data_IF_859480758973
#
_entry.id   IF_859480758973
#
_cell.length_a   1.000
_cell.length_b   1.000
_cell.length_c   1.000
_cell.angle_alpha   90.00
_cell.angle_beta   90.00
_cell.angle_gamma   90.00
#
_symmetry.space_group_name_H-M   'P 1'
#
loop_
_entity.id
_entity.type
_entity.pdbx_description
1 polymer ?
#
# COMPACT_ATOMS: atom_id res chain seq x y z
N UNK A 1 -52.91 20.09 5.01
CA UNK A 1 -51.50 19.72 5.31
C UNK A 1 -50.75 19.49 4.03
N UNK A 2 -49.66 20.72 3.22
CA UNK A 2 -48.99 20.42 1.98
C UNK A 2 -47.79 19.85 2.86
N UNK A 3 -47.19 18.69 1.72
CA UNK A 3 -46.29 17.85 1.70
C UNK A 3 -44.77 19.26 0.58
N UNK A 4 -43.96 19.41 1.91
CA UNK A 4 -42.84 20.13 0.87
C UNK A 4 -41.96 19.03 0.35
N UNK A 5 -41.56 19.27 -1.32
CA UNK A 5 -40.46 18.41 -2.18
C UNK A 5 -38.89 18.78 -1.32
N UNK A 6 -38.56 17.00 -1.01
CA UNK A 6 -37.28 17.60 -0.40
C UNK A 6 -36.78 17.30 -1.66
N UNK A 7 -35.65 18.00 -1.97
CA UNK A 7 -34.61 18.34 -3.42
C UNK A 7 -33.76 17.26 -2.74
N UNK A 8 -33.64 16.15 -3.01
CA UNK A 8 -32.92 15.45 -2.92
C UNK A 8 -31.55 15.90 -3.70
N UNK A 9 -30.15 15.87 -3.21
CA UNK A 9 -28.70 17.04 -3.90
C UNK A 9 -28.36 15.38 -4.64
N UNK A 10 -28.04 15.18 -5.88
CA UNK A 10 -27.52 14.61 -6.67
C UNK A 10 -26.27 14.06 -6.12
N UNK A 11 -26.14 13.17 -5.71
CA UNK A 11 -24.58 12.78 -4.86
C UNK A 11 -24.11 12.26 -6.66
N UNK A 12 -23.19 12.82 -7.42
CA UNK A 12 -22.56 12.47 -8.63
C UNK A 12 -21.67 11.29 -7.99
N UNK A 13 -22.00 10.27 -8.62
CA UNK A 13 -21.30 9.13 -8.50
C UNK A 13 -19.96 9.40 -9.06
N UNK A 14 -18.99 9.01 -8.46
CA UNK A 14 -17.61 8.99 -9.06
C UNK A 14 -17.75 7.58 -10.14
N UNK A 15 -17.95 8.07 -11.25
CA UNK A 15 -17.44 7.22 -12.49
C UNK A 15 -15.86 6.98 -11.71
N UNK A 16 -15.36 5.57 -11.60
CA UNK A 16 -14.17 4.97 -11.92
C UNK A 16 -14.00 5.19 -13.21
N UNK A 17 -13.33 6.51 -13.52
CA UNK A 17 -12.67 6.57 -14.73
C UNK A 17 -11.31 5.86 -14.96
N UNK A 18 -11.27 4.28 -15.64
CA UNK A 18 -9.91 3.51 -16.01
C UNK A 18 -9.06 4.91 -16.18
N UNK A 19 -7.95 4.82 -15.88
CA UNK A 19 -6.81 5.51 -15.76
C UNK A 19 -6.39 5.19 -16.88
N UNK A 20 -6.26 6.21 -17.90
CA UNK A 20 -5.39 6.28 -19.49
C UNK A 20 -3.96 5.34 -19.24
N UNK A 21 -3.61 4.60 -20.01
CA UNK A 21 -2.50 4.14 -20.22
C UNK A 21 -1.32 4.22 -19.85
N UNK A 22 -0.97 5.90 -20.11
CA UNK A 22 -0.42 7.11 -20.06
C UNK A 22 0.09 7.18 -18.80
N UNK A 23 -0.87 7.81 -18.12
CA UNK A 23 -1.30 7.74 -16.99
C UNK A 23 -0.56 6.45 -15.88
N UNK A 24 -0.72 5.49 -16.03
CA UNK A 24 -0.29 4.07 -15.65
C UNK A 24 1.01 4.06 -15.88
N UNK A 25 1.43 4.59 -16.92
CA UNK A 25 3.03 4.32 -17.11
C UNK A 25 3.78 5.27 -16.36
N UNK A 26 3.44 6.73 -16.38
CA UNK A 26 3.99 7.67 -15.31
C UNK A 26 3.53 6.95 -14.10
N UNK A 27 2.87 6.78 -13.64
CA UNK A 27 2.52 6.50 -12.21
C UNK A 27 3.65 5.14 -11.59
N UNK A 28 3.10 4.54 -13.07
CA UNK A 28 4.67 3.24 -12.53
C UNK A 28 6.27 3.59 -12.64
N UNK A 29 6.59 4.75 -13.48
CA UNK A 29 7.74 4.76 -13.45
C UNK A 29 7.98 5.82 -12.38
N UNK A 30 6.88 6.26 -12.07
CA UNK A 30 7.32 7.17 -10.88
C UNK A 30 7.53 6.45 -9.34
N UNK A 31 6.55 5.35 -8.93
CA UNK A 31 6.75 4.45 -8.30
C UNK A 31 7.79 3.56 -8.16
N UNK A 32 8.45 3.41 -8.72
CA UNK A 32 10.00 2.94 -8.92
C UNK A 32 11.23 3.94 -8.33
N UNK A 33 10.84 5.19 -8.05
CA UNK A 33 11.72 6.06 -7.87
C UNK A 33 12.06 6.14 -6.60
N UNK A 34 11.10 5.72 -5.90
CA UNK A 34 11.28 5.21 -4.45
C UNK A 34 12.50 3.90 -3.76
N UNK A 35 13.25 3.08 -5.11
CA UNK A 35 13.98 2.02 -4.53
C UNK A 35 14.82 2.04 -5.46
N UNK A 36 15.91 1.53 -4.71
CA UNK A 36 17.27 1.78 -5.05
C UNK A 36 17.76 0.97 -6.38
N UNK A 37 17.22 0.45 -6.63
CA UNK A 37 17.37 -0.45 -8.02
C UNK A 37 16.13 0.39 -9.08
N UNK A 38 15.32 1.02 -9.11
CA UNK A 38 14.24 1.51 -9.81
C UNK A 38 13.77 0.66 -10.74
N UNK A 39 13.60 -0.39 -10.81
CA UNK A 39 12.99 -1.65 -11.84
C UNK A 39 12.20 -2.33 -10.47
N UNK A 40 11.25 -2.97 -11.35
CA UNK A 40 10.63 -4.06 -10.34
C UNK A 40 11.23 -5.78 -10.27
N UNK A 41 11.85 -5.69 -11.28
CA UNK A 41 12.85 -6.68 -11.41
C UNK A 41 13.80 -6.90 -9.99
N UNK A 42 14.39 -6.07 -9.66
CA UNK A 42 15.21 -5.46 -8.83
C UNK A 42 14.53 -6.03 -7.49
N UNK A 43 13.50 -5.22 -7.35
CA UNK A 43 12.42 -6.00 -5.93
C UNK A 43 12.35 -7.25 -6.43
N UNK A 44 12.10 -7.50 -6.60
CA UNK A 44 11.39 -9.29 -7.15
C UNK A 44 12.43 -10.18 -6.23
N UNK A 45 13.92 -10.00 -7.02
CA UNK A 45 15.00 -10.02 -6.53
C UNK A 45 15.37 -9.87 -4.92
N UNK A 46 15.12 -8.87 -4.36
CA UNK A 46 15.25 -8.93 -3.08
C UNK A 46 14.50 -8.80 -2.06
N UNK A 47 13.03 -8.87 -2.89
CA UNK A 47 11.85 -8.99 -1.63
C UNK A 47 11.36 -10.34 -2.04
N UNK A 48 11.74 -11.10 -2.60
CA UNK A 48 10.62 -12.18 -3.68
C UNK A 48 11.17 -13.50 -2.58
N UNK A 49 11.59 -13.50 -1.39
CA UNK A 49 12.38 -14.59 -0.94
C UNK A 49 11.19 -15.51 0.38
N UNK A 50 10.80 -16.59 0.62
CA UNK A 50 10.12 -16.75 1.59
C UNK A 50 10.01 -16.39 2.25
N UNK A 51 11.45 -16.47 2.86
CA UNK A 51 12.24 -15.82 4.10
C UNK A 51 11.48 -14.63 4.59
N UNK A 52 11.04 -13.66 4.10
CA UNK A 52 10.61 -12.60 4.28
C UNK A 52 8.97 -12.82 4.79
N UNK A 53 8.41 -13.62 4.88
CA UNK A 53 7.51 -13.94 4.59
C UNK A 53 7.10 -14.37 6.49
N UNK A 54 5.85 -13.38 6.80
CA UNK A 54 5.40 -13.82 8.52
C UNK A 54 5.95 -12.20 9.16
N UNK A 55 5.72 -12.84 10.40
CA UNK A 55 5.68 -11.34 11.40
C UNK A 55 6.86 -11.86 12.57
N UNK A 56 7.78 -10.49 12.49
CA UNK A 56 8.87 -10.54 12.98
C UNK A 56 7.87 -10.41 15.00
N UNK A 57 9.46 -11.39 15.84
CA UNK A 57 9.09 -10.94 18.10
C UNK A 57 8.53 -9.21 18.01
N UNK A 58 8.77 -8.16 16.85
CA UNK A 58 8.23 -6.98 17.56
C UNK A 58 7.37 -6.40 16.53
N UNK A 59 6.64 -7.74 16.32
CA UNK A 59 5.26 -7.32 15.68
C UNK A 59 4.78 -6.54 13.99
N UNK A 60 6.28 -6.32 13.66
CA UNK A 60 6.41 -5.77 12.21
C UNK A 60 6.26 -7.24 11.16
N UNK A 61 6.48 -7.10 9.40
CA UNK A 61 6.45 -7.88 9.20
C UNK A 61 7.88 -8.39 8.86
N UNK A 62 8.17 -9.62 8.32
CA UNK A 62 9.09 -9.31 7.89
C UNK A 62 10.18 -8.87 6.63
N UNK A 63 9.19 -8.61 6.21
CA UNK A 63 9.00 -7.78 4.81
C UNK A 63 9.20 -6.25 5.08
N UNK A 64 9.23 -6.08 5.84
CA UNK A 64 9.09 -4.28 6.38
C UNK A 64 10.56 -4.64 6.91
N UNK A 65 10.91 -5.74 7.58
CA UNK A 65 12.37 -5.26 7.90
C UNK A 65 13.17 -5.42 6.77
N UNK A 66 12.95 -6.32 5.86
CA UNK A 66 13.68 -6.10 4.54
C UNK A 66 13.81 -4.67 3.61
N UNK A 67 12.47 -4.35 3.80
CA UNK A 67 12.40 -3.02 2.62
C UNK A 67 13.26 -2.29 3.40
N UNK A 68 13.29 -1.94 4.68
CA UNK A 68 13.95 -0.83 5.49
C UNK A 68 15.24 -0.83 5.35
N UNK A 69 15.96 -2.18 5.34
CA UNK A 69 17.74 -2.59 5.64
C UNK A 69 18.06 -2.28 4.79
N UNK A 70 17.82 -1.61 3.49
CA UNK A 70 18.69 -1.04 1.88
C UNK A 70 18.03 -0.93 0.66
N UNK A 71 16.52 -0.90 1.30
CA UNK A 71 15.44 -0.87 -0.39
C UNK A 71 14.90 0.61 -0.82
N UNK A 72 14.68 1.57 0.17
CA UNK A 72 14.35 2.40 0.00
C UNK A 72 14.92 3.64 0.04
N UNK A 73 14.81 4.79 -0.61
CA UNK A 73 15.50 6.26 -0.96
C UNK A 73 14.36 6.60 0.41
N UNK A 74 15.27 6.96 2.10
CA UNK A 74 14.92 7.72 3.13
C UNK A 74 14.34 9.00 2.81
N UNK A 75 15.27 9.84 1.90
CA UNK A 75 14.56 11.26 1.73
C UNK A 75 13.10 11.03 1.04
N UNK A 76 12.36 10.47 0.89
CA UNK A 76 11.16 10.40 -0.23
C UNK A 76 10.43 9.99 0.90
N UNK A 77 10.36 9.14 1.54
CA UNK A 77 9.29 8.25 2.21
C UNK A 77 10.09 8.00 3.80
N UNK A 78 9.63 8.90 5.06
CA UNK A 78 9.78 9.05 6.36
C UNK A 78 9.30 7.55 6.34
N UNK A 79 10.29 6.77 7.75
CA UNK A 79 10.56 5.14 8.17
C UNK A 79 9.46 5.07 9.22
N UNK A 80 9.25 6.14 10.05
CA UNK A 80 7.80 6.15 11.36
C UNK A 80 6.80 6.02 10.54
N UNK A 81 6.59 6.62 9.18
CA UNK A 81 5.20 6.58 8.48
C UNK A 81 5.02 4.86 7.87
N UNK A 82 6.06 4.86 7.49
CA UNK A 82 5.98 3.00 6.52
C UNK A 82 5.72 2.17 7.91
N UNK A 83 6.86 2.16 9.29
CA UNK A 83 6.51 1.39 10.05
C UNK A 83 4.83 1.66 10.39
N UNK A 84 4.25 2.42 10.53
CA UNK A 84 2.99 2.86 10.80
C UNK A 84 1.92 2.16 9.68
N UNK A 85 2.44 2.10 8.65
CA UNK A 85 1.81 1.21 8.01
C UNK A 85 1.53 0.07 7.59
N UNK A 86 2.68 -0.79 7.89
CA UNK A 86 3.15 -1.92 8.28
C UNK A 86 2.29 -2.67 9.27
N UNK A 87 2.41 -1.64 10.45
CA UNK A 87 1.80 -2.02 11.61
C UNK A 87 0.35 -2.30 11.34
N UNK A 88 -0.54 -1.54 10.51
CA UNK A 88 -1.92 -1.19 9.97
C UNK A 88 -2.01 -2.45 9.15
N UNK A 89 -0.75 -3.20 8.13
CA UNK A 89 -1.50 -3.85 7.54
C UNK A 89 -1.84 -5.29 8.20
N UNK A 90 -0.39 -5.84 9.49
CA UNK A 90 -0.43 -6.63 10.21
C UNK A 90 -1.54 -7.02 11.24
N UNK A 91 -2.43 -5.60 11.71
CA UNK A 91 -3.21 -5.98 12.55
C UNK A 91 -4.32 -5.98 11.50
N UNK A 92 -4.69 -5.44 10.62
CA UNK A 92 -5.89 -5.90 9.42
C UNK A 92 -6.16 -7.65 9.22
N UNK A 93 -4.57 -7.83 8.46
CA UNK A 93 -4.40 -9.06 8.28
C UNK A 93 -4.96 -10.39 9.74
N UNK A 94 -4.09 -9.97 10.51
CA UNK A 94 -4.84 -10.84 11.90
C UNK A 94 -6.20 -10.56 11.90
N UNK A 95 -7.08 -9.90 12.12
CA UNK A 95 -8.45 -9.32 12.23
C UNK A 95 -8.74 -10.73 11.23
N UNK A 96 -8.39 -10.25 9.76
CA UNK A 96 -9.68 -11.45 8.93
C UNK A 96 -8.91 -12.77 9.21
N UNK A 97 -7.70 -13.01 10.00
CA UNK A 97 -7.30 -14.65 9.87
C UNK A 97 -7.92 -15.63 11.46
N UNK A 98 -8.31 -14.17 12.29
CA UNK A 98 -8.69 -14.75 13.68
C UNK A 98 -10.20 -14.99 13.05
N UNK A 99 -10.95 -14.82 12.26
CA UNK A 99 -11.92 -15.67 11.82
C UNK A 99 -12.42 -16.89 11.30
N UNK A 100 -10.49 -17.05 10.69
CA UNK A 100 -10.80 -18.44 9.52
C UNK A 100 -9.98 -19.23 10.48
N UNK A 101 -9.28 -19.27 11.84
CA UNK A 101 -8.81 -20.12 12.81
C UNK A 101 -9.38 -20.50 13.60
#
# INVERSE_FOLDING_TARGET
MAKKPTTGKAVKKQTNSKLSFHKQLVLNRFMFRFFKDGTLHGLKIRLGEDRFEGIHEDGQSLFFHELSNYLFEVDLIDLDELRRYDLNIVKHWQQITEHRN
#
